data_IF_862960128016
#
_entry.id   IF_862960128016
#
_cell.length_a   1.000
_cell.length_b   1.000
_cell.length_c   1.000
_cell.angle_alpha   90.00
_cell.angle_beta   90.00
_cell.angle_gamma   90.00
#
_symmetry.space_group_name_H-M   'P 1'
#
loop_
_entity.id
_entity.type
_entity.pdbx_description
1 polymer ?
#
# COMPACT_ATOMS: atom_id res chain seq x y z
N UNK A 1 -10.36 32.17 -4.97
CA UNK A 1 -9.47 32.44 -3.92
C UNK A 1 -9.29 30.93 -3.28
N UNK A 2 -8.33 31.02 -2.35
CA UNK A 2 -7.95 29.79 -1.75
C UNK A 2 -8.15 29.85 -0.43
N UNK A 3 -9.07 28.70 0.10
CA UNK A 3 -10.01 28.81 1.28
C UNK A 3 -8.91 29.09 2.39
N UNK A 4 -8.96 30.06 3.23
CA UNK A 4 -8.19 30.03 4.39
C UNK A 4 -8.41 29.55 5.65
N UNK A 5 -8.62 28.54 5.65
CA UNK A 5 -8.92 27.72 7.15
C UNK A 5 -8.43 28.18 8.88
N UNK A 6 -9.08 28.32 9.66
CA UNK A 6 -9.09 28.89 10.53
C UNK A 6 -7.76 27.99 11.56
N UNK A 7 -8.50 26.82 11.39
CA UNK A 7 -6.87 25.62 12.47
C UNK A 7 -6.66 24.47 11.12
N UNK A 8 -5.34 24.73 11.52
CA UNK A 8 -4.29 23.56 10.62
C UNK A 8 -3.77 22.34 11.51
N UNK A 9 -4.78 21.05 11.58
CA UNK A 9 -4.17 19.90 12.45
C UNK A 9 -3.50 19.18 11.56
N UNK A 10 -1.87 19.16 12.26
CA UNK A 10 -1.46 18.03 11.80
C UNK A 10 -1.99 16.76 12.80
N UNK A 11 -1.78 15.74 11.87
CA UNK A 11 -2.38 14.32 13.18
C UNK A 11 -1.65 13.27 12.27
N UNK A 12 -1.05 12.53 13.37
CA UNK A 12 -0.44 11.28 13.35
C UNK A 12 -1.08 9.79 14.03
N UNK A 13 -1.50 8.63 13.97
CA UNK A 13 -1.43 7.75 14.88
C UNK A 13 -0.51 6.77 14.49
N UNK A 14 0.22 6.12 16.08
CA UNK A 14 0.44 5.35 15.78
C UNK A 14 -0.47 3.59 16.34
N UNK A 15 -0.17 2.30 15.58
CA UNK A 15 -1.89 1.52 15.28
C UNK A 15 -0.87 0.27 15.09
N UNK A 16 -1.53 -1.02 15.66
CA UNK A 16 -1.11 -2.32 14.96
C UNK A 16 -1.94 -2.60 14.23
N UNK A 17 -1.78 -3.42 13.09
CA UNK A 17 -2.33 -3.96 11.72
C UNK A 17 -1.77 -5.00 10.90
N UNK A 18 -2.00 -6.20 11.67
CA UNK A 18 -1.32 -7.29 11.01
C UNK A 18 -2.07 -7.33 9.73
N UNK A 19 -1.50 -8.02 8.29
CA UNK A 19 -1.79 -8.11 6.76
C UNK A 19 -3.33 -8.00 6.71
N UNK A 20 -4.26 -7.54 6.48
CA UNK A 20 -5.38 -7.08 6.03
C UNK A 20 -6.20 -6.93 7.53
N UNK A 21 -5.62 -7.14 8.82
CA UNK A 21 -6.65 -6.42 9.59
C UNK A 21 -6.95 -5.33 9.79
N UNK A 22 -7.91 -4.69 10.56
CA UNK A 22 -8.29 -3.25 11.06
C UNK A 22 -7.67 -2.63 11.55
N UNK A 23 -6.84 -1.63 11.54
CA UNK A 23 -6.15 -0.76 12.52
C UNK A 23 -6.63 -0.97 13.91
N UNK A 24 -5.58 -1.12 15.20
CA UNK A 24 -6.19 -1.23 16.34
C UNK A 24 -5.03 0.24 16.67
N UNK A 25 -5.75 1.39 16.89
CA UNK A 25 -4.81 2.44 17.60
C UNK A 25 -4.30 2.61 18.79
N UNK A 26 -3.46 2.67 18.74
CA UNK A 26 -2.46 2.83 20.30
C UNK A 26 -2.30 4.39 20.75
N UNK A 27 -2.06 5.12 19.92
CA UNK A 27 -1.71 6.19 20.17
C UNK A 27 -2.28 7.79 19.36
N UNK A 28 -2.09 8.61 19.52
CA UNK A 28 -1.99 9.68 18.38
C UNK A 28 -1.64 10.70 19.31
N UNK A 29 -0.79 11.58 18.13
CA UNK A 29 -0.32 12.92 18.27
C UNK A 29 -1.33 13.65 17.15
N UNK A 30 -1.63 15.25 17.77
CA UNK A 30 -2.03 16.22 16.96
C UNK A 30 -1.50 17.33 17.08
N UNK A 31 -1.01 18.20 16.22
CA UNK A 31 -0.75 20.00 16.42
C UNK A 31 -1.35 20.37 16.04
N UNK A 32 -1.75 21.74 15.96
CA UNK A 32 -2.14 22.93 15.49
C UNK A 32 -0.99 23.90 15.15
N UNK A 33 -0.81 24.46 13.79
CA UNK A 33 -0.17 24.96 13.42
C UNK A 33 0.06 26.99 14.15
N UNK A 34 -1.09 27.30 14.28
CA UNK A 34 -1.57 28.76 14.77
C UNK A 34 -1.40 28.95 15.92
N UNK A 35 -1.60 28.21 16.39
CA UNK A 35 -1.96 28.52 18.06
C UNK A 35 -0.99 27.94 18.97
N UNK A 36 -0.20 26.69 18.15
CA UNK A 36 1.13 25.60 18.84
C UNK A 36 0.50 24.51 19.58
N UNK A 37 -0.85 24.40 19.56
CA UNK A 37 -1.47 23.46 20.51
C UNK A 37 -1.01 22.65 19.88
N UNK A 38 -0.88 20.75 21.12
CA UNK A 38 0.15 19.86 21.08
C UNK A 38 -1.35 19.01 22.30
N UNK A 39 -1.80 17.95 21.04
CA UNK A 39 -2.57 16.87 21.87
C UNK A 39 -1.72 15.68 21.66
N UNK A 40 -2.06 15.08 22.55
CA UNK A 40 -1.43 13.71 22.71
C UNK A 40 -2.30 12.52 23.72
N UNK A 41 -2.54 11.26 23.01
CA UNK A 41 -3.70 10.77 23.70
C UNK A 41 -3.19 9.40 23.34
N UNK A 42 -2.96 8.54 24.63
CA UNK A 42 -2.92 7.18 24.54
C UNK A 42 -3.90 6.61 24.45
N UNK A 43 -4.48 5.97 23.56
CA UNK A 43 -5.95 5.25 22.86
C UNK A 43 -6.42 3.89 23.30
N UNK A 44 -5.41 3.01 23.18
CA UNK A 44 -5.37 1.41 23.73
C UNK A 44 -6.22 1.34 25.22
N UNK A 45 -7.27 0.53 25.17
CA UNK A 45 -7.95 0.00 26.16
C UNK A 45 -9.19 1.35 26.53
N UNK A 46 -9.45 2.49 26.18
CA UNK A 46 -9.97 3.63 26.33
C UNK A 46 -10.85 3.94 24.98
N UNK A 47 -11.80 4.07 25.83
CA UNK A 47 -13.44 4.84 24.60
C UNK A 47 -13.48 6.38 24.77
N UNK A 48 -13.29 7.04 23.69
CA UNK A 48 -13.00 8.28 23.36
C UNK A 48 -13.44 8.87 22.50
N UNK A 49 -15.07 9.11 22.52
CA UNK A 49 -15.88 9.23 21.65
C UNK A 49 -15.79 9.84 20.42
N UNK A 50 -15.04 11.18 20.60
CA UNK A 50 -14.54 12.27 19.38
C UNK A 50 -13.38 12.58 19.62
N UNK A 51 -12.68 13.34 18.00
CA UNK A 51 -11.21 13.43 17.87
C UNK A 51 -11.16 15.00 19.05
N UNK A 52 -10.37 15.21 19.42
CA UNK A 52 -9.72 16.26 20.85
C UNK A 52 -9.50 17.86 20.01
N UNK A 53 -9.81 17.80 18.35
CA UNK A 53 -10.05 18.70 17.36
C UNK A 53 -10.88 18.89 17.05
N UNK A 54 -11.23 20.11 16.11
CA UNK A 54 -12.44 20.50 15.42
C UNK A 54 -11.91 19.97 13.69
N UNK A 55 -13.01 19.06 13.29
CA UNK A 55 -12.96 18.30 12.01
C UNK A 55 -13.82 18.96 10.58
N UNK A 56 -14.32 20.04 11.33
CA UNK A 56 -15.42 21.11 10.37
C UNK A 56 -15.06 21.98 9.32
N UNK A 57 -15.52 22.57 8.82
CA UNK A 57 -15.45 22.72 7.36
C UNK A 57 -14.52 24.38 7.51
N UNK A 58 -13.92 24.93 8.37
CA UNK A 58 -13.27 25.94 8.68
C UNK A 58 -11.91 25.43 8.95
N UNK A 59 -11.98 23.93 9.52
CA UNK A 59 -10.49 23.47 9.70
C UNK A 59 -9.73 22.64 8.66
N UNK A 60 -8.62 22.62 8.74
CA UNK A 60 -7.45 21.32 7.43
C UNK A 60 -6.81 20.44 8.01
N UNK A 61 -7.33 19.64 7.81
CA UNK A 61 -6.82 18.29 8.02
C UNK A 61 -5.31 18.04 7.54
N UNK A 62 -4.50 17.71 7.89
CA UNK A 62 -2.94 17.18 7.29
C UNK A 62 -2.78 16.00 8.01
N UNK A 63 -2.36 14.95 7.02
CA UNK A 63 -1.55 13.64 7.29
C UNK A 63 -0.57 13.11 6.28
N UNK A 64 0.21 12.27 6.44
CA UNK A 64 0.96 11.73 5.75
C UNK A 64 0.35 10.04 5.22
N UNK A 65 -0.40 9.69 4.33
CA UNK A 65 -0.51 8.56 3.71
C UNK A 65 -2.10 8.16 4.85
N UNK A 66 -2.87 9.58 4.26
CA UNK A 66 -4.03 9.65 5.05
C UNK A 66 -5.18 8.54 5.25
N UNK A 67 -4.71 7.48 4.03
CA UNK A 67 -6.18 6.44 4.48
C UNK A 67 -5.96 5.49 5.80
N UNK A 68 -4.24 5.18 6.25
CA UNK A 68 -4.07 4.95 7.61
C UNK A 68 -4.66 5.79 8.30
N UNK A 69 -4.59 6.89 8.74
CA UNK A 69 -5.21 7.94 9.71
C UNK A 69 -6.89 7.80 9.66
N UNK A 70 -7.20 7.83 8.73
CA UNK A 70 -8.39 7.61 8.60
C UNK A 70 -9.06 6.24 8.51
N UNK A 71 -8.48 4.97 8.73
CA UNK A 71 -8.81 3.53 8.73
C UNK A 71 -8.53 3.59 10.80
N UNK A 72 -7.83 4.38 11.35
CA UNK A 72 -8.09 5.12 12.71
C UNK A 72 -9.34 5.49 13.36
N UNK A 73 -9.56 6.78 12.68
CA UNK A 73 -11.08 6.89 12.39
C UNK A 73 -11.94 6.30 12.58
N UNK A 74 -11.86 5.33 11.99
CA UNK A 74 -13.18 4.02 11.49
C UNK A 74 -13.35 3.22 12.83
N UNK A 75 -11.73 2.99 12.87
CA UNK A 75 -11.62 1.84 14.18
C UNK A 75 -12.41 2.59 16.04
N UNK A 76 -12.23 3.62 16.16
CA UNK A 76 -12.69 4.75 16.84
C UNK A 76 -13.88 5.44 17.12
N UNK A 77 -14.53 4.89 15.48
CA UNK A 77 -15.71 5.34 15.69
C UNK A 77 -15.95 7.00 15.51
N UNK A 78 -14.70 7.69 14.99
CA UNK A 78 -14.76 9.31 14.70
C UNK A 78 -15.01 9.66 13.22
N UNK A 79 -16.02 10.94 13.02
CA UNK A 79 -16.39 11.35 12.02
C UNK A 79 -14.91 11.71 10.92
N UNK A 80 -15.16 11.43 9.80
CA UNK A 80 -14.14 12.15 8.56
C UNK A 80 -13.45 13.60 9.01
N UNK A 81 -12.73 14.33 8.87
CA UNK A 81 -12.39 15.54 8.62
C UNK A 81 -13.37 15.88 7.57
N UNK A 82 -13.86 17.68 7.33
CA UNK A 82 -14.63 17.94 6.06
C UNK A 82 -13.67 18.35 5.10
N UNK A 83 -12.24 18.75 5.87
CA UNK A 83 -11.29 19.19 4.69
C UNK A 83 -9.87 17.98 4.97
N UNK A 84 -9.46 17.30 4.12
CA UNK A 84 -7.83 16.33 4.72
C UNK A 84 -7.40 16.63 3.19
N UNK A 85 -6.27 16.43 3.94
CA UNK A 85 -5.22 16.83 2.93
C UNK A 85 -3.64 15.50 3.07
N UNK A 86 -4.02 15.26 2.08
CA UNK A 86 -2.52 13.95 2.38
C UNK A 86 -1.06 14.31 1.77
N UNK A 87 -0.30 14.88 2.68
CA UNK A 87 0.97 14.88 2.02
C UNK A 87 2.13 13.77 1.08
N UNK A 88 1.32 12.67 1.26
CA UNK A 88 2.09 11.52 0.45
C UNK A 88 1.73 11.95 -0.59
N UNK A 89 0.23 11.76 -1.05
CA UNK A 89 -0.43 12.02 -1.93
C UNK A 89 -0.26 13.43 -2.73
N UNK A 90 0.57 14.40 -2.42
CA UNK A 90 0.62 15.66 -2.74
C UNK A 90 2.50 15.50 -3.23
N UNK A 91 2.89 14.41 -2.91
CA UNK A 91 4.20 14.42 -3.23
C UNK A 91 4.28 13.44 -3.96
N UNK A 92 3.83 12.68 -3.82
CA UNK A 92 3.43 11.33 -5.41
C UNK A 92 3.20 12.19 -6.60
N UNK A 93 2.14 13.60 -6.42
CA UNK A 93 1.54 14.22 -7.32
C UNK A 93 2.66 14.93 -8.30
N UNK A 94 3.57 15.67 -7.12
CA UNK A 94 4.82 16.91 -7.68
C UNK A 94 5.99 15.97 -8.13
N UNK A 95 5.75 14.85 -7.78
CA UNK A 95 7.12 14.07 -8.12
C UNK A 95 6.48 13.43 -10.02
N UNK A 96 5.40 13.60 -10.07
CA UNK A 96 5.17 12.99 -11.32
C UNK A 96 5.77 11.83 -12.27
N UNK A 97 5.80 10.45 -11.40
CA UNK A 97 6.24 9.54 -12.14
C UNK A 97 7.46 9.35 -11.68
N UNK A 98 8.67 10.14 -11.20
CA UNK A 98 10.02 9.99 -10.59
C UNK A 98 9.58 9.41 -9.27
N UNK A 99 10.70 8.99 -9.48
CA UNK A 99 10.90 7.96 -8.31
C UNK A 99 12.38 8.69 -7.53
N UNK A 100 12.11 9.45 -6.19
CA UNK A 100 13.07 10.46 -5.35
C UNK A 100 14.11 9.05 -4.58
N UNK A 101 15.47 9.77 -4.73
CA UNK A 101 16.24 8.67 -3.60
C UNK A 101 16.45 8.32 -2.36
N UNK A 102 15.13 8.85 -1.76
CA UNK A 102 14.85 8.55 -0.66
C UNK A 102 13.62 8.00 -0.40
N UNK A 103 13.12 7.39 -1.59
CA UNK A 103 11.35 6.84 -1.67
C UNK A 103 10.36 7.94 -1.50
N UNK A 104 9.26 7.03 -1.53
CA UNK A 104 8.31 8.34 -0.86
C UNK A 104 7.66 8.10 0.51
N UNK A 105 8.34 7.28 1.44
CA UNK A 105 7.60 7.76 2.50
C UNK A 105 8.42 9.05 2.97
N UNK A 106 7.81 9.35 4.43
CA UNK A 106 7.80 11.04 5.20
C UNK A 106 9.31 11.20 5.00
N UNK A 107 10.43 10.44 5.77
CA UNK A 107 12.00 10.84 5.07
C UNK A 107 12.19 10.71 4.30
N UNK A 108 11.78 10.24 2.84
CA UNK A 108 12.16 10.77 1.47
C UNK A 108 11.72 11.56 0.62
N UNK A 109 10.38 12.69 1.06
CA UNK A 109 9.89 13.99 0.82
C UNK A 109 10.48 14.90 1.89
N UNK A 110 10.81 14.79 3.62
CA UNK A 110 11.65 15.35 3.80
C UNK A 110 13.41 15.42 3.64
N UNK A 111 13.56 14.64 3.31
CA UNK A 111 15.00 13.91 2.13
C UNK A 111 15.04 15.45 1.24
N UNK A 112 13.92 14.86 0.33
CA UNK A 112 13.91 15.59 -0.92
C UNK A 112 13.77 16.95 -1.08
N UNK A 113 13.06 17.69 0.44
CA UNK A 113 13.09 18.99 0.55
C UNK A 113 13.81 19.85 1.17
N UNK A 114 15.13 19.02 1.63
CA UNK A 114 16.12 19.53 2.33
C UNK A 114 16.20 19.34 3.56
N UNK A 115 14.92 18.87 4.72
CA UNK A 115 14.34 19.02 5.79
C UNK A 115 14.87 17.93 7.18
N UNK A 116 16.12 18.19 7.67
CA UNK A 116 16.28 17.02 8.51
C UNK A 116 15.69 16.39 9.23
N UNK A 117 15.74 15.22 9.81
CA UNK A 117 15.07 14.01 10.21
C UNK A 117 15.58 13.38 10.57
N UNK A 118 14.81 12.05 11.82
CA UNK A 118 15.02 10.78 12.60
C UNK A 118 15.92 10.02 12.00
N UNK A 119 17.11 9.14 12.48
CA UNK A 119 17.33 8.35 11.66
C UNK A 119 16.86 7.22 11.65
N UNK A 120 16.96 6.44 10.56
CA UNK A 120 15.88 5.16 10.22
C UNK A 120 15.85 4.11 10.92
N UNK A 121 17.03 4.16 11.27
CA UNK A 121 16.77 2.56 12.66
C UNK A 121 16.24 2.99 13.79
N UNK A 122 15.83 4.12 14.39
CA UNK A 122 15.21 4.22 15.41
C UNK A 122 13.44 4.53 15.06
N UNK A 123 13.19 4.79 13.65
CA UNK A 123 12.06 4.50 13.31
C UNK A 123 11.64 3.33 12.86
N UNK A 124 12.38 1.86 12.82
CA UNK A 124 12.17 0.80 12.75
C UNK A 124 11.79 -0.01 13.81
N UNK A 125 12.48 0.34 14.95
CA UNK A 125 12.27 -0.19 16.61
C UNK A 125 11.01 0.35 17.53
N UNK A 126 10.37 1.31 16.80
CA UNK A 126 9.00 2.58 17.34
C UNK A 126 8.15 1.47 16.53
N UNK A 127 8.23 1.53 14.86
CA UNK A 127 7.28 0.65 14.58
C UNK A 127 7.27 -0.81 15.08
N UNK A 128 7.90 -1.67 15.14
CA UNK A 128 7.81 -2.83 16.03
C UNK A 128 7.53 -2.91 17.13
N UNK A 129 7.82 -1.35 18.12
CA UNK A 129 7.02 -1.49 19.37
C UNK A 129 5.67 -1.28 19.00
N UNK A 130 4.79 -1.02 18.29
CA UNK A 130 3.14 -0.06 17.72
C UNK A 130 2.84 -1.44 17.49
N UNK A 131 3.67 -2.40 16.67
CA UNK A 131 3.03 -3.65 16.23
C UNK A 131 2.82 -4.42 17.28
N UNK A 132 3.50 -4.76 18.35
CA UNK A 132 3.39 -5.42 19.42
C UNK A 132 2.02 -5.84 19.64
N UNK A 133 1.63 -7.18 20.47
CA UNK A 133 0.81 -7.26 21.19
C UNK A 133 0.98 -7.09 22.98
N UNK A 134 -0.50 -7.04 23.45
CA UNK A 134 -0.56 -6.90 24.93
C UNK A 134 0.02 -5.47 25.53
N UNK A 135 0.15 -4.99 26.79
CA UNK A 135 -0.19 -4.07 27.61
C UNK A 135 1.32 -3.08 27.22
N UNK A 136 1.59 -2.17 27.23
CA UNK A 136 2.64 -1.41 27.47
C UNK A 136 2.71 -0.43 28.77
N UNK A 137 4.08 -0.27 29.26
CA UNK A 137 4.99 -0.01 30.20
C UNK A 137 4.25 1.69 30.11
N UNK A 138 4.47 2.22 30.89
CA UNK A 138 4.32 3.87 30.78
C UNK A 138 5.41 4.52 30.14
N UNK A 139 6.75 4.14 30.30
CA UNK A 139 7.55 4.28 29.41
C UNK A 139 7.68 3.86 28.09
N UNK A 140 6.88 2.92 27.75
CA UNK A 140 6.81 2.54 26.27
C UNK A 140 5.86 3.57 25.73
N UNK A 141 5.08 4.17 26.15
CA UNK A 141 3.71 4.64 26.03
C UNK A 141 4.69 6.95 25.83
N UNK A 142 5.01 6.79 26.67
CA UNK A 142 6.06 7.70 26.48
C UNK A 142 6.38 7.74 25.42
N UNK A 143 7.59 6.82 25.07
CA UNK A 143 8.15 6.29 24.01
C UNK A 143 7.61 6.49 22.31
N UNK A 144 6.26 6.10 22.42
CA UNK A 144 5.65 6.05 21.29
C UNK A 144 4.84 7.21 21.02
N UNK A 145 4.36 8.17 21.84
CA UNK A 145 4.04 9.33 21.94
C UNK A 145 4.79 10.45 21.47
N UNK A 146 6.32 10.08 21.95
CA UNK A 146 7.37 11.18 21.61
C UNK A 146 7.46 10.59 20.15
N UNK A 147 7.44 9.76 19.82
CA UNK A 147 8.06 9.09 17.90
C UNK A 147 6.81 9.49 17.70
N UNK A 148 5.11 9.68 17.63
CA UNK A 148 4.29 9.85 16.93
C UNK A 148 4.50 11.62 16.97
N UNK A 149 4.65 12.33 18.10
CA UNK A 149 5.32 14.16 18.01
C UNK A 149 6.05 13.85 17.24
N UNK A 150 7.17 13.26 16.89
CA UNK A 150 8.19 13.75 16.20
C UNK A 150 7.79 13.94 14.59
N UNK A 151 6.66 12.59 14.11
CA UNK A 151 6.15 12.52 12.80
C UNK A 151 5.42 13.50 12.48
N UNK A 152 4.91 14.24 13.10
CA UNK A 152 3.53 15.41 13.40
C UNK A 152 4.38 16.77 13.12
N UNK A 153 5.43 16.98 13.73
CA UNK A 153 6.12 18.33 14.14
C UNK A 153 7.07 18.03 12.26
N UNK A 154 7.70 16.93 12.22
CA UNK A 154 8.49 16.30 10.59
C UNK A 154 6.56 16.84 9.64
N UNK A 155 5.83 16.00 9.62
CA UNK A 155 4.80 16.89 8.90
C UNK A 155 4.40 18.44 8.96
N UNK A 156 4.15 19.20 9.71
CA UNK A 156 4.11 20.29 9.88
C UNK A 156 5.24 20.71 8.93
N UNK A 157 6.65 20.98 9.36
CA UNK A 157 8.09 21.08 8.41
C UNK A 157 7.60 21.28 6.77
N UNK A 158 7.62 20.00 6.74
CA UNK A 158 7.04 19.35 5.08
C UNK A 158 5.80 19.92 4.51
N UNK A 159 5.00 20.01 5.54
CA UNK A 159 3.69 21.12 4.94
C UNK A 159 4.15 22.48 4.38
N UNK A 160 5.27 23.05 5.61
CA UNK A 160 5.25 24.51 4.91
C UNK A 160 5.86 24.27 3.87
N UNK A 161 6.82 23.33 3.47
CA UNK A 161 7.94 23.58 1.91
C UNK A 161 6.99 23.45 1.21
N UNK A 162 6.03 22.51 0.99
CA UNK A 162 5.12 21.88 -0.20
C UNK A 162 3.84 23.27 -0.17
N UNK A 163 3.15 23.75 0.72
CA UNK A 163 2.04 24.21 0.46
C UNK A 163 1.86 25.12 -0.58
N UNK A 164 3.02 25.79 -0.78
CA UNK A 164 3.17 27.40 -2.18
C UNK A 164 2.49 26.26 -3.28
N UNK A 165 3.05 25.52 -3.63
CA UNK A 165 2.80 24.52 -5.07
C UNK A 165 1.77 23.69 -5.23
N UNK A 166 0.72 23.44 -3.91
CA UNK A 166 0.02 22.60 -3.94
C UNK A 166 -1.76 23.33 -4.01
N UNK A 167 -2.57 22.80 -4.88
CA UNK A 167 -3.46 23.09 -5.89
C UNK A 167 -4.78 22.63 -4.45
N UNK A 168 -4.65 23.18 -3.85
CA UNK A 168 -5.95 23.22 -2.30
C UNK A 168 -7.41 22.36 -3.00
N UNK A 169 -7.94 22.87 -3.70
CA UNK A 169 -9.06 22.26 -3.91
C UNK A 169 -8.91 20.92 -4.64
N UNK A 170 -8.13 21.29 -5.99
CA UNK A 170 -7.23 19.48 -6.21
C UNK A 170 -7.05 18.40 -5.28
N UNK A 171 -6.64 19.33 -4.27
CA UNK A 171 -5.64 18.21 -2.91
C UNK A 171 -6.71 17.90 -2.14
N UNK A 172 -8.01 18.37 -1.61
CA UNK A 172 -8.59 18.20 -0.76
C UNK A 172 -9.90 17.27 -1.72
N UNK A 173 -9.76 17.20 -3.09
CA UNK A 173 -10.31 16.28 -3.77
C UNK A 173 -9.59 14.91 -3.89
N UNK A 174 -8.84 14.74 -3.97
CA UNK A 174 -7.44 13.44 -3.55
C UNK A 174 -7.40 13.22 -1.90
N UNK A 175 -7.94 14.23 -1.04
CA UNK A 175 -7.84 13.33 0.06
C UNK A 175 -9.44 13.00 0.78
N UNK A 176 -10.33 12.99 0.14
CA UNK A 176 -11.63 12.75 0.06
C UNK A 176 -11.65 11.10 -1.00
N UNK A 177 -10.82 11.18 -1.82
CA UNK A 177 -10.43 9.44 -2.51
C UNK A 177 -9.76 8.70 -1.15
N UNK A 178 -8.53 9.29 -0.51
CA UNK A 178 -8.09 8.32 0.43
C UNK A 178 -8.79 8.31 1.67
N UNK A 179 -9.72 9.33 1.98
CA UNK A 179 -10.62 8.30 2.89
C UNK A 179 -11.72 7.40 2.41
N UNK A 180 -11.97 7.60 1.48
CA UNK A 180 -12.63 6.57 0.67
C UNK A 180 -12.05 4.82 0.29
N UNK A 181 -10.50 5.27 0.23
CA UNK A 181 -9.87 3.99 0.56
C UNK A 181 -9.79 3.46 1.85
N UNK A 182 -9.32 4.80 2.61
CA UNK A 182 -9.36 3.76 4.15
C UNK A 182 -11.20 2.96 4.31
N UNK A 183 -12.20 3.62 3.84
CA UNK A 183 -13.70 2.95 3.86
C UNK A 183 -13.28 1.45 3.13
N UNK A 184 -12.65 1.59 1.70
CA UNK A 184 -12.69 0.20 1.30
C UNK A 184 -11.35 -0.67 1.70
N UNK A 185 -10.50 -0.60 2.35
CA UNK A 185 -9.01 -0.92 3.30
C UNK A 185 -10.61 -1.84 4.37
N UNK A 186 -11.19 -1.02 5.19
CA UNK A 186 -12.02 -1.66 6.10
C UNK A 186 -13.18 -2.62 5.89
N UNK A 187 -13.30 -2.32 4.90
CA UNK A 187 -14.86 -3.49 4.35
C UNK A 187 -13.92 -4.56 3.53
N UNK A 188 -12.79 -4.69 3.06
CA UNK A 188 -12.18 -5.66 2.59
C UNK A 188 -13.27 -5.83 1.42
N UNK A 189 -12.78 -7.38 0.40
CA UNK A 189 -12.94 -8.21 -0.64
C UNK A 189 -14.19 -9.34 -0.65
N UNK A 190 -15.14 -9.40 -0.39
CA UNK A 190 -15.92 -10.38 -0.23
C UNK A 190 -15.23 -11.68 -0.75
N UNK A 191 -15.03 -12.89 -0.49
CA UNK A 191 -14.53 -13.76 -1.04
C UNK A 191 -15.67 -14.81 -0.58
N UNK A 192 -16.11 -15.75 -1.27
CA UNK A 192 -16.52 -17.07 -1.35
C UNK A 192 -15.99 -18.13 -0.43
N UNK A 193 -16.01 -18.39 0.63
CA UNK A 193 -14.89 -19.12 1.51
C UNK A 193 -15.15 -20.61 0.98
N UNK A 194 -16.44 -20.91 0.81
CA UNK A 194 -16.73 -22.27 0.36
C UNK A 194 -16.09 -22.88 -1.15
N UNK A 195 -16.15 -21.82 -1.87
CA UNK A 195 -15.15 -21.81 -3.30
C UNK A 195 -13.63 -21.91 -2.78
N UNK A 196 -13.29 -20.90 -2.13
CA UNK A 196 -12.05 -20.84 -2.01
C UNK A 196 -11.70 -22.16 -1.28
N UNK A 197 -12.24 -23.10 -0.55
CA UNK A 197 -11.95 -24.21 0.22
C UNK A 197 -11.80 -25.32 -1.03
N UNK A 198 -12.69 -25.82 -1.02
CA UNK A 198 -13.03 -26.40 -2.38
C UNK A 198 -11.91 -26.26 -3.63
N UNK A 199 -11.23 -24.67 -3.91
CA UNK A 199 -10.38 -24.92 -5.05
C UNK A 199 -8.76 -25.18 -4.07
N UNK A 200 -8.78 -25.02 -2.59
CA UNK A 200 -7.50 -25.29 -1.89
C UNK A 200 -7.07 -27.00 -1.96
N UNK A 201 -8.29 -27.22 -1.62
CA UNK A 201 -8.71 -29.18 -1.60
C UNK A 201 -8.35 -29.58 -2.73
N UNK A 202 -8.91 -29.24 -4.30
CA UNK A 202 -8.44 -29.56 -5.26
C UNK A 202 -7.42 -29.09 -6.36
N UNK A 203 -6.68 -28.22 -6.04
CA UNK A 203 -6.26 -27.67 -6.77
C UNK A 203 -4.58 -28.03 -7.29
N UNK A 204 -4.34 -29.50 -7.01
CA UNK A 204 -3.43 -30.45 -7.62
C UNK A 204 -3.71 -31.25 -8.64
N UNK A 205 -5.19 -31.92 -8.43
CA UNK A 205 -6.07 -32.33 -9.94
C UNK A 205 -6.59 -31.60 -10.43
N UNK A 206 -6.73 -30.34 -10.18
CA UNK A 206 -7.11 -28.94 -11.05
C UNK A 206 -6.50 -28.71 -12.38
N UNK A 207 -5.09 -28.65 -11.27
CA UNK A 207 -3.76 -28.65 -12.27
C UNK A 207 -3.40 -29.41 -13.01
N UNK A 208 -3.59 -30.67 -12.69
CA UNK A 208 -2.74 -31.78 -13.32
C UNK A 208 -4.27 -32.07 -14.58
N UNK A 209 -5.40 -31.87 -14.58
CA UNK A 209 -6.77 -31.54 -15.39
C UNK A 209 -6.18 -30.39 -16.60
N UNK A 210 -5.70 -29.23 -16.27
CA UNK A 210 -5.37 -28.00 -16.86
C UNK A 210 -4.34 -28.48 -17.51
N UNK A 211 -3.18 -28.93 -17.13
CA UNK A 211 -2.08 -29.27 -18.04
C UNK A 211 -2.51 -30.06 -18.92
N UNK A 212 -2.70 -31.73 -18.48
CA UNK A 212 -3.54 -32.71 -19.69
C UNK A 212 -3.98 -32.08 -20.84
N UNK A 213 -4.85 -31.52 -20.50
CA UNK A 213 -6.35 -30.71 -21.56
C UNK A 213 -5.33 -29.76 -22.65
N UNK A 214 -4.26 -28.52 -21.78
CA UNK A 214 -3.83 -27.73 -22.86
C UNK A 214 -2.59 -28.50 -23.57
N UNK A 215 -1.47 -29.38 -22.96
CA UNK A 215 -0.42 -30.18 -23.17
C UNK A 215 -0.42 -30.89 -24.25
N UNK A 216 -2.09 -31.57 -24.49
CA UNK A 216 -2.38 -32.31 -25.91
C UNK A 216 -1.74 -31.82 -27.12
N UNK A 217 -2.11 -30.53 -27.09
CA UNK A 217 -1.51 -29.57 -28.08
C UNK A 217 -0.11 -29.35 -28.14
N UNK A 218 0.42 -29.38 -27.25
CA UNK A 218 1.98 -28.47 -27.23
C UNK A 218 3.10 -29.71 -26.59
N UNK A 219 3.00 -30.44 -25.89
CA UNK A 219 3.76 -31.90 -25.36
C UNK A 219 5.02 -31.46 -24.63
N UNK A 220 4.90 -30.37 -24.13
CA UNK A 220 6.03 -29.46 -23.31
C UNK A 220 5.88 -29.69 -21.53
N UNK A 221 5.22 -30.40 -21.50
CA UNK A 221 5.16 -30.56 -19.45
C UNK A 221 5.61 -32.29 -19.42
N UNK A 222 6.00 -32.35 -18.41
CA UNK A 222 6.70 -33.35 -18.12
C UNK A 222 5.96 -33.72 -16.48
N UNK A 223 4.80 -34.41 -17.23
CA UNK A 223 4.02 -34.57 -15.40
C UNK A 223 3.39 -33.05 -15.87
N UNK A 224 3.57 -32.74 -14.02
CA UNK A 224 3.09 -31.15 -13.46
C UNK A 224 3.85 -29.72 -13.73
N UNK A 225 5.22 -30.55 -14.70
CA UNK A 225 5.91 -29.62 -14.88
C UNK A 225 6.81 -29.11 -16.44
N UNK A 226 6.79 -27.98 -16.65
CA UNK A 226 7.19 -27.47 -17.94
C UNK A 226 8.64 -27.68 -18.23
N UNK A 227 9.08 -28.14 -18.93
CA UNK A 227 10.21 -28.87 -19.49
C UNK A 227 10.40 -27.22 -20.90
N UNK A 228 11.61 -26.41 -20.56
CA UNK A 228 12.10 -25.57 -21.46
C UNK A 228 12.66 -26.31 -22.71
N UNK A 229 12.89 -27.44 -22.68
CA UNK A 229 13.99 -28.60 -23.90
C UNK A 229 12.60 -29.05 -24.62
N UNK A 230 11.07 -29.54 -24.38
CA UNK A 230 10.28 -29.56 -25.25
C UNK A 230 9.67 -28.60 -25.93
N UNK A 231 9.68 -27.43 -24.82
CA UNK A 231 9.15 -26.35 -25.97
C UNK A 231 10.03 -25.86 -26.81
N UNK A 232 11.37 -26.07 -26.15
CA UNK A 232 12.31 -25.65 -28.00
C UNK A 232 12.10 -26.52 -28.75
N UNK A 233 11.85 -28.17 -28.65
CA UNK A 233 11.29 -29.07 -29.93
C UNK A 233 10.35 -28.75 -30.53
N UNK A 234 9.07 -27.87 -29.40
CA UNK A 234 7.79 -27.84 -30.11
C UNK A 234 8.42 -26.45 -30.95
N UNK A 235 8.79 -25.94 -30.73
CA UNK A 235 9.47 -24.81 -31.72
C UNK A 235 10.03 -24.79 -32.27
N UNK A 236 10.69 -25.44 -32.74
CA UNK A 236 11.47 -25.68 -33.93
C UNK A 236 11.29 -26.77 -34.92
N UNK A 237 9.85 -27.77 -34.75
CA UNK A 237 8.96 -28.48 -35.12
C UNK A 237 8.52 -27.26 -36.06
N UNK A 238 7.63 -26.47 -35.25
CA UNK A 238 6.41 -25.33 -35.68
C UNK A 238 7.41 -24.12 -36.80
N UNK A 239 8.50 -24.06 -36.88
CA UNK A 239 9.05 -23.24 -37.49
C UNK A 239 9.17 -21.85 -37.21
N UNK A 240 9.11 -21.71 -35.67
CA UNK A 240 8.55 -20.73 -34.85
C UNK A 240 10.33 -20.05 -34.00
N UNK A 241 10.46 -18.60 -34.67
CA UNK A 241 11.69 -18.15 -34.15
C UNK A 241 11.36 -17.82 -32.92
N UNK A 242 12.12 -17.85 -31.62
CA UNK A 242 11.80 -17.17 -30.23
C UNK A 242 12.81 -16.69 -29.74
N UNK A 243 12.83 -15.52 -29.33
CA UNK A 243 13.71 -14.72 -28.58
C UNK A 243 14.63 -15.35 -27.68
N UNK A 244 16.05 -15.05 -27.68
CA UNK A 244 16.98 -16.11 -26.56
C UNK A 244 17.46 -14.33 -26.05
N UNK A 245 18.16 -15.54 -24.46
CA UNK A 245 19.01 -14.37 -23.70
C UNK A 245 20.31 -14.61 -24.64
N UNK A 246 21.33 -13.44 -23.76
CA UNK A 246 22.81 -13.76 -24.12
C UNK A 246 23.61 -15.37 -24.01
N UNK A 247 22.74 -15.78 -22.82
CA UNK A 247 23.18 -17.17 -22.49
C UNK A 247 23.17 -18.58 -24.17
N UNK A 248 22.12 -18.08 -24.58
CA UNK A 248 21.61 -18.71 -25.71
C UNK A 248 20.27 -19.63 -25.29
N UNK A 249 19.69 -19.39 -24.20
CA UNK A 249 18.58 -20.29 -23.55
C UNK A 249 17.17 -19.15 -23.93
N UNK A 250 16.21 -20.08 -24.10
CA UNK A 250 14.41 -18.95 -24.94
C UNK A 250 14.62 -18.16 -23.28
N UNK A 251 14.06 -16.90 -23.69
CA UNK A 251 13.58 -15.81 -23.32
C UNK A 251 12.08 -16.07 -22.98
N UNK A 252 11.66 -16.44 -21.65
CA UNK A 252 10.57 -17.15 -21.07
C UNK A 252 9.64 -16.01 -20.10
N UNK A 253 10.11 -15.17 -19.98
CA UNK A 253 9.37 -14.14 -19.34
C UNK A 253 8.10 -13.67 -20.05
N UNK A 254 6.68 -13.38 -19.56
CA UNK A 254 5.82 -13.20 -19.77
C UNK A 254 5.31 -11.53 -20.73
N UNK A 255 6.30 -10.49 -20.94
CA UNK A 255 6.05 -10.20 -22.29
C UNK A 255 6.35 -10.98 -23.25
N UNK A 256 7.68 -11.48 -23.57
CA UNK A 256 8.15 -12.26 -24.73
C UNK A 256 7.01 -13.28 -24.88
N UNK A 257 6.48 -14.35 -24.10
CA UNK A 257 4.92 -14.78 -24.32
C UNK A 257 3.97 -14.04 -25.09
N UNK A 258 3.61 -12.80 -24.61
CA UNK A 258 2.72 -11.78 -25.21
C UNK A 258 2.91 -11.59 -26.31
N UNK A 259 4.23 -11.13 -26.59
CA UNK A 259 4.82 -10.25 -27.74
C UNK A 259 4.93 -11.77 -29.11
N UNK A 260 5.33 -12.78 -28.19
CA UNK A 260 5.20 -13.95 -29.63
C UNK A 260 3.56 -14.39 -30.09
N UNK A 261 2.28 -14.34 -28.89
CA UNK A 261 1.18 -15.10 -29.32
C UNK A 261 0.83 -14.00 -29.96
N UNK A 262 0.88 -12.67 -30.10
CA UNK A 262 0.82 -11.60 -31.60
C UNK A 262 0.83 -12.03 -32.58
N UNK A 263 1.98 -12.82 -32.41
CA UNK A 263 2.56 -13.35 -34.07
C UNK A 263 1.76 -14.69 -34.12
N UNK A 264 1.83 -15.84 -33.55
CA UNK A 264 1.46 -16.99 -33.26
C UNK A 264 0.36 -17.61 -32.19
N UNK A 265 -0.71 -16.91 -32.56
CA UNK A 265 -1.87 -17.24 -31.57
C UNK A 265 -2.45 -18.44 -31.24
N UNK A 266 -1.48 -19.65 -31.64
CA UNK A 266 -1.75 -20.91 -31.55
C UNK A 266 -1.00 -20.98 -30.03
N UNK A 267 -0.29 -20.21 -29.91
CA UNK A 267 0.81 -20.01 -28.63
C UNK A 267 -0.12 -19.38 -26.73
N UNK A 268 -1.34 -19.00 -27.39
CA UNK A 268 -2.23 -18.34 -26.86
C UNK A 268 -2.63 -19.23 -25.38
N UNK A 269 -3.47 -20.13 -25.80
CA UNK A 269 -3.52 -21.48 -24.35
C UNK A 269 -2.65 -21.44 -23.89
N UNK A 270 -1.21 -22.14 -24.11
CA UNK A 270 0.11 -22.32 -23.59
C UNK A 270 0.41 -21.12 -22.42
N UNK A 271 0.37 -19.81 -23.22
CA UNK A 271 0.54 -18.68 -22.20
C UNK A 271 -0.22 -18.55 -21.12
N UNK A 272 -1.69 -18.81 -21.45
CA UNK A 272 -2.53 -18.87 -20.12
C UNK A 272 -2.59 -20.00 -19.71
N UNK A 273 -2.27 -20.89 -19.92
CA UNK A 273 -1.97 -22.15 -18.82
C UNK A 273 -1.20 -21.80 -17.70
N UNK A 274 0.28 -20.93 -18.24
CA UNK A 274 1.30 -20.91 -17.69
C UNK A 274 1.18 -19.28 -16.75
N UNK A 275 0.26 -18.49 -17.07
CA UNK A 275 -0.03 -17.41 -16.32
C UNK A 275 -0.91 -17.89 -15.42
N UNK A 276 -1.74 -18.73 -15.42
CA UNK A 276 -2.74 -19.21 -14.65
C UNK A 276 -1.81 -19.95 -13.08
N UNK A 277 -0.93 -21.09 -14.30
CA UNK A 277 -0.59 -21.80 -13.00
C UNK A 277 0.98 -21.01 -11.52
N UNK A 278 1.30 -19.82 -12.65
CA UNK A 278 2.33 -18.73 -12.03
C UNK A 278 1.54 -18.08 -10.87
N UNK A 279 0.45 -17.34 -11.17
CA UNK A 279 -0.68 -16.34 -10.55
C UNK A 279 -1.52 -17.48 -9.52
N UNK A 280 -2.27 -18.63 -9.60
CA UNK A 280 -2.92 -19.07 -8.24
C UNK A 280 -1.97 -20.01 -7.58
N UNK A 281 -1.52 -19.51 -6.53
CA UNK A 281 -0.74 -19.78 -5.76
C UNK A 281 -1.84 -20.23 -4.80
N UNK A 282 -2.43 -20.98 -4.59
CA UNK A 282 -3.81 -21.60 -3.03
C UNK A 282 -2.89 -22.00 -2.50
N UNK A 283 -2.52 -21.73 -0.98
CA UNK A 283 -1.43 -22.30 0.19
C UNK A 283 -2.85 -22.07 1.05
#
# INVERSE_FOLDING_TARGET
MAKDFKEVWFVDFEFRALGGENPEPRCMVAYELHTKTLKRLWLQGKKIDEPPFDSGDDTLYVAYYASAEMGCHLALGWPYPENLLDLFVEFRSHMNGLKPQGGFGLLGAMSYFGIGHMAPTEKESMRDLALREGDYTDTEKVALLDYCQEDVESLARLYSKMIPEINIPIALLRGCYMAACADVERNGIPIDHELHKRLIAHWEEIKSELIQEVDQSYGVFDKNTFKAGLFKDYLERGGIRWPLLDSGALKMDEETFKFMCQRHPELLSLKELRSTLSKLRLK
#
